data_IF_148286096900
#
_entry.id   IF_148286096900
#
_cell.length_a   1.000
_cell.length_b   1.000
_cell.length_c   1.000
_cell.angle_alpha   90.00
_cell.angle_beta   90.00
_cell.angle_gamma   90.00
#
_symmetry.space_group_name_H-M   'P 1'
#
loop_
_entity.id
_entity.type
_entity.pdbx_description
1 polymer ?
#
# COMPACT_ATOMS: atom_id res chain seq x y z
N UNK A 1 26.04 8.75 13.66
CA UNK A 1 25.59 10.09 13.16
C UNK A 1 24.30 10.06 12.58
N UNK A 2 23.84 10.46 14.20
CA UNK A 2 22.21 10.71 14.23
C UNK A 2 21.90 12.16 13.32
N UNK A 3 21.40 11.47 12.20
CA UNK A 3 20.50 13.00 11.15
C UNK A 3 19.56 12.81 12.00
N UNK A 4 18.91 14.22 12.73
CA UNK A 4 17.15 14.70 13.09
C UNK A 4 16.45 14.87 12.23
N UNK A 5 16.01 13.66 12.21
CA UNK A 5 14.39 13.39 11.64
C UNK A 5 13.79 15.02 11.39
N UNK A 6 14.01 15.51 12.25
CA UNK A 6 12.64 17.06 12.74
C UNK A 6 13.70 17.80 11.69
N UNK A 7 14.92 17.79 11.15
CA UNK A 7 15.13 19.13 9.90
C UNK A 7 14.99 18.85 8.45
N UNK A 8 14.83 17.49 8.49
CA UNK A 8 14.34 16.99 6.92
C UNK A 8 13.43 17.20 6.89
N UNK A 9 12.14 16.96 7.86
CA UNK A 9 10.90 17.28 7.50
C UNK A 9 10.25 18.88 7.69
N UNK A 10 11.06 19.55 8.53
CA UNK A 10 10.92 20.96 8.46
C UNK A 10 11.40 21.39 7.33
N UNK A 11 12.43 21.00 6.11
CA UNK A 11 12.90 21.04 5.51
C UNK A 11 11.87 21.29 4.16
N UNK A 12 11.54 20.01 4.35
CA UNK A 12 10.37 19.28 3.49
C UNK A 12 9.26 20.11 3.46
N UNK A 13 8.59 20.74 4.42
CA UNK A 13 7.42 21.73 4.71
C UNK A 13 7.38 22.73 4.31
N UNK A 14 9.35 23.30 3.82
CA UNK A 14 9.60 24.47 3.15
C UNK A 14 9.31 24.36 2.13
N UNK A 15 9.96 23.35 1.14
CA UNK A 15 9.54 23.25 -0.33
C UNK A 15 8.74 22.73 -0.72
N UNK A 16 7.59 21.78 -0.08
CA UNK A 16 6.64 21.04 -0.54
C UNK A 16 5.94 22.73 -0.94
N UNK A 17 5.51 23.69 0.47
CA UNK A 17 4.90 24.59 0.39
C UNK A 17 4.96 26.17 -1.10
N UNK A 18 6.65 25.81 -1.11
CA UNK A 18 7.18 26.90 -2.07
C UNK A 18 6.74 26.31 -3.45
N UNK A 19 6.37 24.81 -3.60
CA UNK A 19 5.76 24.26 -5.24
C UNK A 19 4.32 24.18 -5.16
N UNK A 20 3.21 24.48 -4.09
CA UNK A 20 2.27 24.85 -4.10
C UNK A 20 1.48 26.44 -4.16
N UNK A 21 2.71 27.25 -4.20
CA UNK A 21 2.13 28.45 -4.55
C UNK A 21 2.11 28.71 -6.13
N UNK A 22 0.52 29.18 -7.13
CA UNK A 22 0.77 29.45 -8.18
C UNK A 22 1.11 30.72 -8.55
N UNK A 23 2.85 31.36 -9.32
CA UNK A 23 2.99 32.28 -9.58
C UNK A 23 1.62 33.24 -9.85
N UNK A 24 1.59 34.12 -9.87
CA UNK A 24 0.25 35.55 -10.01
C UNK A 24 0.25 35.44 -11.19
N UNK A 25 -1.00 35.46 -11.61
CA UNK A 25 -1.83 35.47 -12.95
C UNK A 25 -2.45 34.03 -13.26
N UNK A 26 -3.90 34.51 -12.90
CA UNK A 26 -4.89 33.99 -13.12
C UNK A 26 -5.85 33.63 -12.69
N UNK A 27 -7.10 34.32 -12.04
CA UNK A 27 -8.42 33.70 -11.88
C UNK A 27 -8.43 32.69 -10.69
N UNK A 28 -8.69 32.85 -9.27
CA UNK A 28 -9.16 32.09 -8.30
C UNK A 28 -10.15 30.65 -8.79
N UNK A 29 -9.48 29.71 -7.68
CA UNK A 29 -9.92 28.66 -6.91
C UNK A 29 -9.21 28.17 -6.18
N UNK A 30 -9.71 28.47 -4.97
CA UNK A 30 -8.95 27.93 -3.18
C UNK A 30 -8.45 26.18 -3.99
N UNK A 31 -8.09 25.75 -3.49
CA UNK A 31 -8.01 24.07 -3.83
C UNK A 31 -9.21 23.37 -2.93
N UNK A 32 -9.86 22.76 -3.28
CA UNK A 32 -11.06 21.82 -2.52
C UNK A 32 -10.67 21.49 -1.23
N UNK A 33 -10.97 22.12 0.05
CA UNK A 33 -10.80 21.52 1.04
C UNK A 33 -10.74 19.97 1.33
N UNK A 34 -11.02 19.27 0.33
CA UNK A 34 -11.21 17.69 0.42
C UNK A 34 -9.94 17.12 0.23
N UNK A 35 -8.63 18.08 -0.66
CA UNK A 35 -7.36 17.99 -1.09
C UNK A 35 -6.00 18.31 0.64
N UNK A 36 -6.90 19.38 1.40
CA UNK A 36 -6.24 19.87 2.53
C UNK A 36 -6.64 18.58 3.57
N UNK A 37 -7.96 17.68 3.56
CA UNK A 37 -8.17 17.35 4.69
C UNK A 37 -7.49 15.72 4.43
N UNK A 38 -7.55 15.54 3.25
CA UNK A 38 -6.42 14.25 2.74
C UNK A 38 -5.09 14.52 3.36
N UNK A 39 -4.57 15.65 2.26
CA UNK A 39 -3.08 15.85 3.29
C UNK A 39 -2.75 15.94 4.50
N UNK A 40 -3.31 16.80 5.39
CA UNK A 40 -3.70 16.84 7.19
C UNK A 40 -3.80 14.72 7.30
N UNK A 41 -4.71 14.28 7.15
CA UNK A 41 -4.95 13.27 7.25
C UNK A 41 -3.69 11.84 6.65
N UNK A 42 -3.56 12.18 5.83
CA UNK A 42 -2.07 10.93 4.98
C UNK A 42 -0.91 11.70 6.23
N UNK A 43 -0.40 12.93 6.44
CA UNK A 43 0.25 13.55 7.25
C UNK A 43 0.25 12.95 8.48
N UNK A 44 -1.17 12.95 9.65
CA UNK A 44 -0.97 12.43 10.51
C UNK A 44 -0.89 10.83 10.73
N UNK A 45 -1.40 10.29 9.88
CA UNK A 45 -0.77 8.93 9.69
C UNK A 45 0.84 8.46 9.43
N UNK A 46 1.41 9.39 8.79
CA UNK A 46 3.11 9.32 8.55
C UNK A 46 3.95 9.43 9.56
N UNK A 47 3.42 10.74 10.81
CA UNK A 47 3.61 10.64 11.98
C UNK A 47 3.66 9.70 13.29
N UNK A 48 2.45 8.73 12.60
CA UNK A 48 2.04 8.12 13.87
C UNK A 48 2.77 6.30 12.84
N UNK A 49 3.50 6.55 12.39
CA UNK A 49 3.86 5.17 11.70
C UNK A 49 5.63 5.62 11.47
N UNK A 50 6.26 5.78 12.20
CA UNK A 50 8.14 5.90 12.02
C UNK A 50 8.47 4.86 11.22
N UNK A 51 7.94 3.54 11.25
CA UNK A 51 8.10 2.87 10.22
C UNK A 51 8.53 3.14 8.58
N UNK A 52 7.08 3.20 8.23
CA UNK A 52 6.53 3.90 6.78
C UNK A 52 7.53 5.28 6.45
N UNK A 53 7.70 6.17 7.39
CA UNK A 53 8.21 7.04 6.82
C UNK A 53 9.84 6.94 6.67
N UNK A 54 10.28 6.04 7.30
CA UNK A 54 12.11 5.01 7.23
C UNK A 54 11.89 4.60 6.04
N UNK A 55 10.87 3.94 5.65
CA UNK A 55 11.07 3.04 4.20
C UNK A 55 10.61 3.86 2.87
N UNK A 56 9.84 5.04 3.16
CA UNK A 56 9.59 5.92 1.96
C UNK A 56 10.68 6.49 2.16
N UNK A 57 11.28 6.84 3.21
CA UNK A 57 12.17 7.59 2.59
C UNK A 57 13.80 6.65 1.97
N UNK A 58 13.88 5.54 2.90
CA UNK A 58 14.72 4.52 2.24
C UNK A 58 14.37 3.97 0.39
N UNK A 59 13.24 4.35 0.02
CA UNK A 59 12.66 4.27 -1.88
C UNK A 59 13.55 5.29 -2.21
N UNK A 60 12.88 6.48 -1.69
CA UNK A 60 13.09 7.71 -2.16
C UNK A 60 14.68 7.96 -2.01
N UNK A 61 15.60 7.84 -0.95
CA UNK A 61 17.10 7.30 -1.21
C UNK A 61 17.13 6.09 -2.47
N UNK A 62 17.22 5.13 -2.33
CA UNK A 62 17.38 4.51 -3.84
C UNK A 62 16.78 5.16 -4.85
N UNK A 63 15.89 5.61 -4.87
CA UNK A 63 15.68 6.24 -6.18
C UNK A 63 16.52 7.15 -6.59
N UNK A 64 16.82 8.13 -5.37
CA UNK A 64 17.32 9.30 -5.54
C UNK A 64 19.07 8.59 -5.94
N UNK A 65 19.40 7.51 -5.77
CA UNK A 65 21.24 7.24 -6.18
C UNK A 65 20.70 6.22 -7.49
N UNK A 66 19.83 6.01 -8.66
CA UNK A 66 20.22 5.09 -9.68
C UNK A 66 20.37 6.06 -10.46
N UNK A 67 20.35 7.74 -10.08
CA UNK A 67 20.98 8.94 -11.57
C UNK A 67 21.97 8.75 -11.27
N UNK A 68 22.86 8.34 -10.34
CA UNK A 68 24.22 8.62 -10.35
C UNK A 68 25.33 7.79 -10.92
N UNK A 69 24.79 6.52 -11.32
CA UNK A 69 25.19 5.15 -12.65
C UNK A 69 24.95 5.83 -13.90
N UNK A 70 24.14 7.19 -14.37
CA UNK A 70 23.59 7.58 -15.55
C UNK A 70 24.55 8.81 -15.73
N UNK A 71 25.97 8.55 -15.56
CA UNK A 71 26.68 9.99 -16.19
C UNK A 71 26.61 9.83 -17.77
N UNK A 72 25.53 10.70 -18.64
CA UNK A 72 25.76 10.68 -20.08
C UNK A 72 24.63 12.50 -19.77
N UNK A 73 25.08 13.54 -19.92
CA UNK A 73 24.45 14.56 -20.77
C UNK A 73 23.09 15.37 -19.79
N UNK A 74 23.03 16.58 -19.63
CA UNK A 74 22.05 17.23 -19.33
C UNK A 74 20.62 16.86 -19.29
N UNK A 75 20.34 15.90 -19.81
CA UNK A 75 18.75 15.35 -19.90
C UNK A 75 17.70 15.44 -18.65
N UNK A 76 16.94 16.23 -18.20
CA UNK A 76 15.97 16.14 -16.91
C UNK A 76 15.67 14.78 -17.15
N UNK A 77 15.57 14.13 -16.08
CA UNK A 77 14.96 13.06 -15.42
C UNK A 77 13.61 12.86 -15.87
N UNK A 78 12.56 13.36 -16.37
CA UNK A 78 11.39 13.37 -16.82
C UNK A 78 12.06 13.30 -19.08
N UNK A 79 12.59 13.65 -19.11
CA UNK A 79 12.88 13.60 -20.49
C UNK A 79 13.53 12.37 -20.99
N UNK A 80 14.26 11.72 -19.90
CA UNK A 80 15.24 10.59 -19.97
C UNK A 80 14.29 9.79 -19.62
N UNK A 81 12.69 9.33 -19.20
CA UNK A 81 12.22 8.64 -19.27
C UNK A 81 10.99 8.61 -19.91
N UNK A 82 10.33 9.72 -21.12
CA UNK A 82 9.85 10.21 -21.69
C UNK A 82 10.35 9.34 -22.99
N UNK A 83 11.71 9.51 -23.40
CA UNK A 83 12.53 9.21 -24.17
C UNK A 83 12.20 7.09 -24.04
N UNK A 84 12.80 6.80 -23.09
CA UNK A 84 12.53 5.49 -22.96
C UNK A 84 11.08 4.96 -23.26
N UNK A 85 10.24 5.41 -22.75
CA UNK A 85 9.15 5.29 -22.57
C UNK A 85 8.54 5.25 -24.42
N UNK A 86 9.17 5.64 -24.57
CA UNK A 86 8.69 6.07 -26.15
C UNK A 86 9.47 5.02 -27.43
N UNK A 87 10.90 4.90 -27.01
CA UNK A 87 12.06 3.58 -27.09
C UNK A 87 11.26 2.36 -26.93
N UNK A 88 10.43 2.08 -26.18
CA UNK A 88 10.01 1.07 -25.84
C UNK A 88 8.28 0.21 -25.58
N UNK A 89 8.04 0.99 -26.94
CA UNK A 89 7.06 0.16 -27.62
C UNK A 89 5.78 1.02 -26.81
N UNK A 90 5.55 2.56 -27.14
CA UNK A 90 4.17 3.13 -26.41
C UNK A 90 2.90 2.17 -25.79
N UNK A 91 2.45 1.55 -26.93
CA UNK A 91 1.55 0.57 -26.62
C UNK A 91 1.46 -0.54 -25.43
N UNK A 92 2.46 -1.03 -25.47
CA UNK A 92 3.27 -2.09 -24.04
C UNK A 92 3.56 -1.29 -23.00
N UNK A 93 4.22 0.02 -23.27
CA UNK A 93 4.87 0.63 -21.93
C UNK A 93 3.29 1.37 -21.37
N UNK A 94 2.23 1.54 -22.45
CA UNK A 94 1.12 1.72 -21.48
C UNK A 94 -0.04 1.11 -20.70
N UNK A 95 0.16 -0.11 -21.20
CA UNK A 95 -0.56 -1.61 -20.65
C UNK A 95 0.15 -1.39 -18.81
N UNK A 96 2.21 -1.69 -19.18
CA UNK A 96 2.51 -1.83 -17.48
C UNK A 96 2.11 -0.41 -16.67
N UNK A 97 2.36 1.01 -17.04
CA UNK A 97 1.86 2.25 -16.57
C UNK A 97 -0.01 2.03 -16.04
N UNK A 98 -1.06 1.57 -16.78
CA UNK A 98 -2.08 1.41 -16.52
C UNK A 98 -2.24 0.06 -15.30
N UNK A 99 -0.82 -0.97 -15.11
CA UNK A 99 -0.78 -2.01 -14.36
C UNK A 99 -0.36 -1.15 -13.16
N UNK A 100 0.85 -0.38 -13.45
CA UNK A 100 1.21 0.11 -12.09
C UNK A 100 -0.30 1.14 -11.48
N UNK A 101 -0.60 2.16 -12.02
CA UNK A 101 -0.92 2.83 -11.62
C UNK A 101 -2.52 1.81 -10.80
N UNK A 102 -3.65 1.50 -11.60
CA UNK A 102 -4.61 0.54 -10.94
C UNK A 102 -3.93 -0.46 -9.47
N UNK A 103 -3.00 -0.97 -9.55
CA UNK A 103 -1.86 -1.90 -8.80
C UNK A 103 -1.90 -1.03 -7.45
N UNK A 104 -1.39 0.20 -7.63
CA UNK A 104 -1.04 1.60 -6.40
C UNK A 104 -2.60 2.03 -5.55
N UNK A 105 -3.34 1.96 -6.94
CA UNK A 105 -4.46 2.40 -6.17
C UNK A 105 -5.62 1.45 -5.47
N UNK A 106 -5.14 0.03 -5.60
CA UNK A 106 -5.61 -0.24 -4.48
C UNK A 106 -4.78 -0.71 -3.17
N UNK A 107 -3.35 -0.67 -3.43
CA UNK A 107 -2.31 0.19 -2.76
C UNK A 107 -2.80 0.68 -1.30
N UNK A 108 -3.02 2.03 -1.89
CA UNK A 108 -3.74 3.10 -1.23
C UNK A 108 -4.67 2.60 -0.85
N UNK A 109 -5.62 2.11 -1.10
CA UNK A 109 -7.11 1.77 -0.68
C UNK A 109 -6.95 0.96 0.40
N UNK A 110 -5.79 0.15 0.20
CA UNK A 110 -5.90 -0.88 1.62
C UNK A 110 -5.06 -0.68 2.47
N UNK A 111 -3.94 0.17 2.31
CA UNK A 111 -3.01 1.16 3.87
C UNK A 111 -4.31 2.09 4.42
N UNK A 112 -5.51 2.48 3.37
CA UNK A 112 -5.84 3.80 4.16
C UNK A 112 -6.80 2.64 5.23
N UNK A 113 -7.63 1.48 4.26
CA UNK A 113 -8.30 0.72 5.13
C UNK A 113 -7.87 -0.05 6.57
N UNK A 114 -7.25 -0.68 6.16
CA UNK A 114 -6.35 -0.94 7.79
C UNK A 114 -5.58 -0.15 8.57
N UNK A 115 -5.41 1.01 8.37
CA UNK A 115 -4.75 2.55 9.18
C UNK A 115 -6.25 2.47 10.27
N UNK A 116 -7.29 2.67 8.86
CA UNK A 116 -8.63 2.52 10.08
C UNK A 116 -9.30 2.04 10.94
N UNK A 117 -9.09 0.86 10.47
CA UNK A 117 -9.38 -0.36 11.09
C UNK A 117 -8.14 -0.70 12.39
N UNK A 118 -7.18 0.27 12.62
CA UNK A 118 -6.19 -0.17 13.59
C UNK A 118 -6.60 0.62 15.06
N UNK A 119 -6.97 -0.15 16.27
CA UNK A 119 -7.00 0.50 17.53
C UNK A 119 -5.96 0.23 18.35
N UNK A 120 -6.44 1.00 19.60
CA UNK A 120 -5.82 0.47 20.91
C UNK A 120 -5.94 -0.30 21.83
N UNK A 121 -6.11 -2.04 20.72
CA UNK A 121 -6.80 -2.78 21.58
C UNK A 121 -6.56 -3.31 23.37
N UNK A 122 -5.30 -2.62 23.89
CA UNK A 122 -4.89 -2.68 24.91
C UNK A 122 -6.04 -1.88 26.23
N UNK A 123 -6.19 -0.42 25.89
CA UNK A 123 -7.23 0.21 25.99
C UNK A 123 -8.54 -0.13 26.18
N UNK A 124 -9.32 -0.67 25.00
CA UNK A 124 -10.53 -1.42 24.75
C UNK A 124 -10.40 -2.41 25.69
N UNK A 125 -9.71 -3.54 25.71
CA UNK A 125 -9.89 -4.08 27.11
C UNK A 125 -10.13 -3.93 28.25
N UNK A 126 -9.22 -2.99 28.89
CA UNK A 126 -9.06 -2.96 30.30
C UNK A 126 -10.48 -2.53 30.14
N UNK A 127 -11.12 -1.09 29.70
CA UNK A 127 -12.14 -0.50 29.71
C UNK A 127 -13.35 -1.69 29.63
N UNK A 128 -13.38 -2.63 28.78
CA UNK A 128 -14.61 -3.77 28.68
C UNK A 128 -14.63 -4.56 29.82
N UNK A 129 -12.96 -4.75 30.62
CA UNK A 129 -13.05 -5.54 31.69
C UNK A 129 -12.99 -4.74 32.99
N UNK A 130 -13.49 -3.26 33.11
CA UNK A 130 -13.99 -2.52 34.25
C UNK A 130 -15.54 -2.43 34.03
N UNK A 131 -16.04 -2.38 32.84
CA UNK A 131 -17.39 -2.43 32.82
C UNK A 131 -17.75 -3.79 33.36
N UNK A 132 -17.12 -5.04 32.81
CA UNK A 132 -18.35 -6.19 33.33
C UNK A 132 -18.15 -6.14 34.78
N UNK A 133 -16.64 -6.01 35.50
CA UNK A 133 -16.72 -6.17 36.74
C UNK A 133 -17.49 -5.57 37.43
N UNK A 134 -17.61 -4.36 36.79
CA UNK A 134 -19.20 -2.91 37.55
C UNK A 134 -20.24 -4.14 37.05
N UNK A 135 -21.18 -4.89 36.73
CA UNK A 135 -22.09 -5.33 36.14
C UNK A 135 -22.39 -5.14 34.88
N UNK A 136 -21.72 -4.17 34.51
CA UNK A 136 -22.68 -2.84 33.47
C UNK A 136 -22.04 -3.86 31.77
N UNK A 137 -22.79 -4.91 31.81
CA UNK A 137 -22.80 -5.77 30.19
C UNK A 137 -23.18 -5.01 29.22
N UNK A 138 -24.09 -3.93 29.44
CA UNK A 138 -25.04 -3.81 28.05
C UNK A 138 -23.92 -2.11 27.66
N UNK A 139 -23.35 -1.49 28.80
CA UNK A 139 -22.58 -0.33 28.92
C UNK A 139 -20.89 -1.14 27.85
N UNK A 140 -20.75 -2.16 28.21
CA UNK A 140 -19.30 -2.83 27.58
C UNK A 140 -20.09 -3.57 26.05
N UNK A 141 -20.72 -3.87 25.78
CA UNK A 141 -21.50 -3.73 24.51
C UNK A 141 -21.31 -3.05 23.28
N UNK A 142 -22.22 -1.33 24.47
CA UNK A 142 -22.01 -0.16 23.81
C UNK A 142 -20.68 0.26 23.24
N UNK A 143 -19.69 0.41 23.97
CA UNK A 143 -18.31 0.66 23.76
C UNK A 143 -17.66 -0.32 22.83
N UNK A 144 -17.86 -1.70 22.77
CA UNK A 144 -17.57 -2.18 21.37
C UNK A 144 -18.18 -2.18 20.17
N UNK A 145 -19.55 -1.41 20.30
CA UNK A 145 -20.64 -1.19 18.65
C UNK A 145 -19.88 -0.19 18.85
N UNK A 146 -19.86 1.18 19.46
CA UNK A 146 -19.12 2.44 18.90
C UNK A 146 -17.63 2.59 18.86
N UNK A 147 -17.41 1.15 18.87
CA UNK A 147 -15.39 1.38 18.58
C UNK A 147 -15.87 0.99 17.52
N UNK A 148 -14.58 1.52 16.29
CA UNK A 148 -14.42 0.98 14.98
C UNK A 148 -13.26 -0.24 15.33
N UNK A 149 -13.50 -1.55 14.23
CA UNK A 149 -12.24 -2.19 14.04
C UNK A 149 -12.68 -3.30 14.31
N UNK A 150 -12.10 -4.27 13.91
CA UNK A 150 -12.70 -5.79 13.97
C UNK A 150 -11.93 -6.58 15.33
N UNK A 151 -11.28 -5.98 16.12
CA UNK A 151 -10.92 -6.07 17.65
C UNK A 151 -12.45 -5.93 18.17
N UNK A 152 -12.93 -4.43 18.27
CA UNK A 152 -13.84 -4.67 18.54
C UNK A 152 -15.65 -5.18 18.29
N UNK A 153 -15.34 -5.72 17.38
CA UNK A 153 -16.67 -6.35 16.85
C UNK A 153 -16.55 -7.68 17.11
N UNK A 154 -15.17 -8.65 17.43
CA UNK A 154 -14.66 -9.72 17.72
C UNK A 154 -15.62 -9.46 19.33
N UNK A 155 -15.38 -8.71 20.43
CA UNK A 155 -15.70 -7.95 21.65
C UNK A 155 -17.01 -8.13 22.01
N UNK A 156 -17.50 -7.50 20.85
CA UNK A 156 -19.07 -7.80 20.67
C UNK A 156 -19.49 -8.49 20.69
N UNK A 157 -18.88 -9.80 19.93
CA UNK A 157 -19.53 -11.11 19.36
C UNK A 157 -19.56 -12.18 20.58
N UNK A 158 -18.17 -12.12 21.01
CA UNK A 158 -18.39 -12.91 22.43
C UNK A 158 -19.25 -12.07 23.85
N UNK A 159 -19.62 -10.72 24.10
CA UNK A 159 -20.14 -10.06 25.08
C UNK A 159 -21.59 -10.50 24.67
N UNK A 160 -22.11 -10.86 23.48
CA UNK A 160 -23.76 -10.61 22.61
C UNK A 160 -23.79 -12.24 23.62
N UNK A 161 -22.94 -13.40 23.67
CA UNK A 161 -23.06 -14.49 24.01
C UNK A 161 -22.68 -14.84 25.28
N UNK A 162 -22.55 -13.74 26.15
CA UNK A 162 -21.78 -13.90 27.18
C UNK A 162 -22.77 -14.62 28.46
N UNK A 163 -23.97 -15.37 28.05
CA UNK A 163 -25.28 -16.19 29.05
C UNK A 163 -24.64 -17.67 28.75
N UNK A 164 -23.97 -17.60 27.33
CA UNK A 164 -23.83 -19.17 26.57
C UNK A 164 -22.96 -19.72 27.20
N UNK A 165 -22.49 -21.38 27.47
CA UNK A 165 -21.74 -22.20 27.84
C UNK A 165 -20.47 -21.60 27.27
N UNK A 166 -19.10 -21.36 28.07
CA UNK A 166 -17.93 -21.15 27.67
C UNK A 166 -16.99 -21.85 26.15
N UNK A 167 -17.70 -23.13 26.08
CA UNK A 167 -17.29 -23.24 24.80
C UNK A 167 -17.60 -22.77 23.65
N UNK A 168 -18.76 -22.58 23.77
CA UNK A 168 -19.65 -22.28 22.61
C UNK A 168 -19.54 -20.38 22.35
N UNK A 169 -19.18 -19.91 23.49
CA UNK A 169 -18.75 -18.14 23.38
C UNK A 169 -17.35 -18.25 22.68
N UNK A 170 -16.45 -19.25 22.42
CA UNK A 170 -14.96 -19.16 22.30
C UNK A 170 -15.63 -19.70 20.71
N UNK A 171 -16.41 -20.84 20.29
CA UNK A 171 -16.70 -21.42 19.26
C UNK A 171 -17.02 -20.34 18.18
N UNK A 172 -18.17 -19.40 18.57
CA UNK A 172 -18.77 -18.10 18.21
C UNK A 172 -17.56 -16.82 17.70
N UNK A 173 -16.44 -16.59 18.65
CA UNK A 173 -15.97 -15.83 18.84
C UNK A 173 -14.60 -16.13 17.82
N UNK A 174 -14.51 -17.78 17.30
CA UNK A 174 -12.71 -17.64 17.16
C UNK A 174 -14.07 -18.08 15.50
N UNK A 175 -15.28 -18.07 15.04
CA UNK A 175 -15.68 -18.31 13.79
C UNK A 175 -15.87 -16.64 13.37
N UNK A 176 -16.03 -15.85 14.04
CA UNK A 176 -16.49 -14.51 13.33
C UNK A 176 -14.69 -14.07 13.34
N UNK A 177 -14.17 -14.38 14.57
CA UNK A 177 -12.69 -13.82 13.91
C UNK A 177 -12.18 -14.58 12.80
N UNK A 178 -12.91 -15.47 11.95
CA UNK A 178 -12.09 -16.05 10.76
C UNK A 178 -12.64 -14.95 9.72
N UNK A 179 -13.76 -15.21 10.06
CA UNK A 179 -14.28 -14.20 9.03
C UNK A 179 -13.96 -12.74 8.73
N UNK A 180 -13.77 -12.21 10.21
CA UNK A 180 -12.98 -10.63 10.21
C UNK A 180 -11.56 -10.64 9.34
N UNK A 181 -10.61 -11.59 9.83
CA UNK A 181 -9.47 -12.01 9.25
C UNK A 181 -9.53 -12.26 7.66
N UNK A 182 -10.56 -13.00 7.10
CA UNK A 182 -10.88 -12.70 5.67
C UNK A 182 -11.50 -11.63 4.82
N UNK A 183 -11.64 -10.89 5.74
CA UNK A 183 -12.40 -9.34 5.20
C UNK A 183 -11.22 -8.64 5.39
N UNK A 184 -9.86 -8.74 6.26
CA UNK A 184 -9.03 -8.06 6.31
C UNK A 184 -8.05 -8.30 5.06
N UNK A 185 -8.05 -9.67 4.67
CA UNK A 185 -7.03 -9.82 3.18
C UNK A 185 -7.61 -9.87 1.84
N UNK A 186 -9.39 -9.16 2.10
CA UNK A 186 -9.87 -8.88 1.18
C UNK A 186 -9.25 -7.92 0.44
N UNK A 187 -9.50 -8.31 -0.95
CA UNK A 187 -8.37 -6.73 -2.19
C UNK A 187 -7.16 -7.59 -2.19
N UNK A 188 -6.40 -8.24 -1.44
CA UNK A 188 -4.74 -8.47 -1.33
C UNK A 188 -4.23 -9.53 -2.50
N UNK A 189 -5.74 -10.19 -2.71
CA UNK A 189 -5.57 -10.59 -4.14
C UNK A 189 -5.09 -10.09 -5.38
N UNK A 190 -5.60 -9.06 -5.43
CA UNK A 190 -5.84 -7.94 -6.95
C UNK A 190 -4.35 -7.37 -6.41
N UNK A 191 -3.93 -7.04 -5.76
CA UNK A 191 -2.44 -6.40 -5.54
C UNK A 191 -1.44 -7.81 -5.98
N UNK A 192 -1.46 -8.62 -5.77
CA UNK A 192 -1.06 -9.36 -6.27
C UNK A 192 -0.62 -10.16 -7.72
N UNK A 193 -2.52 -10.03 -7.97
CA UNK A 193 -1.90 -10.03 -9.62
C UNK A 193 -1.68 -8.96 -10.58
N UNK A 194 -1.16 -7.75 -10.30
CA UNK A 194 -0.78 -6.88 -11.04
C UNK A 194 0.51 -6.90 -10.83
N UNK A 195 1.25 -7.52 -9.36
CA UNK A 195 2.74 -8.28 -8.79
C UNK A 195 2.95 -9.22 -10.12
N UNK A 196 2.17 -9.40 -10.70
CA UNK A 196 2.64 -11.08 -11.21
C UNK A 196 2.33 -10.34 -12.95
N UNK A 197 1.50 -9.51 -13.04
CA UNK A 197 0.93 -9.15 -14.66
C UNK A 197 1.91 -8.19 -15.19
N UNK A 198 2.53 -7.30 -14.27
CA UNK A 198 3.45 -6.53 -14.89
C UNK A 198 5.12 -6.98 -15.41
N UNK A 199 5.10 -7.73 -14.91
CA UNK A 199 6.61 -8.42 -15.47
C UNK A 199 6.35 -9.25 -16.41
N UNK A 200 5.02 -10.30 -16.70
CA UNK A 200 4.49 -11.01 -17.68
C UNK A 200 4.28 -9.91 -19.07
N UNK A 201 3.31 -9.19 -18.67
CA UNK A 201 3.90 -7.63 -19.83
C UNK A 201 4.99 -7.44 -20.50
N UNK A 202 6.17 -7.31 -19.13
CA UNK A 202 7.26 -7.08 -19.85
C UNK A 202 7.74 -7.64 -20.88
N UNK A 203 7.72 -8.94 -20.47
CA UNK A 203 8.41 -10.33 -21.35
C UNK A 203 7.40 -10.55 -22.24
N UNK A 204 6.07 -9.90 -22.61
CA UNK A 204 5.44 -9.88 -24.04
C UNK A 204 5.89 -9.25 -24.91
N UNK A 205 5.90 -7.75 -24.57
CA UNK A 205 7.13 -6.76 -25.31
C UNK A 205 8.07 -7.40 -25.37
N UNK A 206 8.89 -7.87 -25.15
CA UNK A 206 10.11 -8.42 -25.65
C UNK A 206 9.96 -9.68 -26.62
N UNK A 207 9.37 -10.18 -26.42
CA UNK A 207 8.79 -11.30 -27.95
C UNK A 207 8.02 -10.26 -28.68
N UNK A 208 7.32 -9.68 -28.73
CA UNK A 208 6.75 -8.63 -29.94
C UNK A 208 7.49 -7.82 -30.27
N UNK A 209 8.59 -7.40 -29.84
CA UNK A 209 9.96 -6.23 -30.03
C UNK A 209 10.76 -7.28 -31.16
N UNK A 210 11.48 -8.42 -30.82
CA UNK A 210 11.88 -9.52 -31.51
C UNK A 210 11.27 -9.72 -32.46
N UNK A 211 10.01 -10.25 -32.84
CA UNK A 211 9.04 -10.31 -34.19
C UNK A 211 9.10 -9.59 -35.14
N UNK A 212 8.45 -8.08 -34.47
CA UNK A 212 8.74 -6.88 -35.20
C UNK A 212 9.91 -6.29 -35.95
N UNK A 213 11.51 -6.86 -34.89
CA UNK A 213 12.75 -7.12 -35.75
C UNK A 213 13.21 -8.29 -36.88
N UNK A 214 12.58 -9.20 -36.55
CA UNK A 214 12.65 -10.50 -37.79
C UNK A 214 11.74 -9.58 -38.95
N UNK A 215 10.43 -9.60 -38.77
CA UNK A 215 9.53 -8.91 -40.15
C UNK A 215 10.43 -7.46 -40.47
N UNK A 216 11.37 -6.54 -40.08
CA UNK A 216 11.82 -5.59 -40.55
C UNK A 216 13.36 -6.70 -41.41
N UNK A 217 13.64 -7.63 -41.06
CA UNK A 217 15.15 -7.94 -41.55
C UNK A 217 14.37 -8.96 -43.03
N UNK A 218 13.27 -9.46 -42.80
CA UNK A 218 12.66 -10.10 -43.77
C UNK A 218 11.83 -9.14 -45.48
N UNK A 219 11.81 -7.89 -44.04
CA UNK A 219 11.47 -6.89 -45.69
C UNK A 219 12.44 -6.59 -46.12
N UNK A 220 13.93 -6.20 -45.32
CA UNK A 220 14.75 -5.15 -45.48
C UNK A 220 15.92 -6.48 -46.91
N UNK A 221 15.56 -8.06 -46.37
CA UNK A 221 16.28 -9.32 -47.97
C UNK A 221 17.68 -9.04 -47.25
N UNK A 222 17.84 -8.51 -46.10
CA UNK A 222 19.12 -8.75 -45.72
C UNK A 222 19.61 -8.40 -43.91
N UNK A 223 20.36 -9.07 -43.36
CA UNK A 223 20.44 -9.24 -42.02
C UNK A 223 21.96 -7.64 -41.76
N UNK A 224 21.23 -7.04 -41.52
CA UNK A 224 21.55 -5.81 -40.40
C UNK A 224 21.63 -5.52 -39.44
N UNK A 225 23.36 -5.27 -38.73
CA UNK A 225 23.43 -5.62 -37.48
C UNK A 225 22.51 -4.34 -36.41
N UNK A 226 21.84 -3.09 -37.01
CA UNK A 226 21.74 -2.18 -36.89
C UNK A 226 20.02 -2.55 -36.34
N UNK A 227 19.39 -3.27 -37.42
CA UNK A 227 18.15 -3.52 -37.09
C UNK A 227 17.76 -4.19 -36.11
N UNK A 228 18.66 -5.30 -36.09
CA UNK A 228 18.65 -6.66 -34.67
C UNK A 228 18.63 -5.55 -33.57
N UNK A 229 19.59 -4.91 -33.38
CA UNK A 229 20.35 -3.82 -31.99
C UNK A 229 18.89 -3.05 -31.55
N UNK A 230 18.41 -2.64 -32.75
CA UNK A 230 17.02 -1.55 -32.29
C UNK A 230 15.60 -2.46 -31.87
N UNK A 231 15.44 -3.79 -32.42
CA UNK A 231 14.31 -4.56 -32.01
C UNK A 231 14.93 -5.17 -30.47
N UNK A 232 16.44 -5.45 -29.93
CA UNK A 232 16.61 -5.63 -29.08
C UNK A 232 16.69 -4.99 -27.87
N UNK A 233 17.02 -3.40 -28.25
CA UNK A 233 16.69 -2.31 -27.53
C UNK A 233 15.42 -2.52 -27.17
N UNK A 234 14.11 -2.02 -27.92
CA UNK A 234 12.93 -2.41 -27.58
C UNK A 234 12.23 -3.08 -26.63
N UNK A 235 12.64 -4.47 -26.80
CA UNK A 235 12.90 -6.14 -25.87
C UNK A 235 13.16 -5.53 -24.80
N UNK A 236 14.07 -5.05 -24.23
CA UNK A 236 14.68 -5.29 -23.07
C UNK A 236 14.70 -3.78 -22.23
N UNK A 237 14.18 -2.59 -23.11
CA UNK A 237 13.31 -1.61 -21.95
C UNK A 237 12.19 -2.19 -21.66
N UNK A 238 11.09 -2.45 -22.49
CA UNK A 238 9.75 -3.29 -21.77
C UNK A 238 9.52 -4.16 -20.60
N UNK A 239 11.03 -4.95 -20.31
CA UNK A 239 10.97 -5.91 -19.50
C UNK A 239 11.72 -5.50 -18.32
N UNK A 240 12.71 -4.44 -18.61
CA UNK A 240 13.30 -3.66 -16.97
C UNK A 240 11.64 -2.65 -16.59
N UNK A 241 11.39 -2.60 -17.47
CA UNK A 241 10.41 -1.28 -16.68
C UNK A 241 9.03 -2.02 -16.03
N UNK A 242 8.50 -3.59 -16.63
CA UNK A 242 7.85 -4.67 -16.09
C UNK A 242 8.31 -4.83 -14.51
N UNK A 243 9.81 -4.82 -14.63
CA UNK A 243 10.01 -5.32 -13.51
C UNK A 243 10.13 -4.75 -12.11
N UNK A 244 10.67 -3.72 -12.57
CA UNK A 244 10.44 -1.96 -11.97
C UNK A 244 9.17 -1.86 -11.40
N UNK A 245 8.17 -2.10 -12.04
CA UNK A 245 6.76 -2.15 -11.56
C UNK A 245 6.50 -2.78 -10.56
N UNK A 246 6.72 -4.00 -10.90
CA UNK A 246 6.48 -5.58 -9.77
C UNK A 246 7.28 -5.29 -8.66
N UNK A 247 8.59 -4.82 -8.49
CA UNK A 247 9.13 -4.49 -7.48
C UNK A 247 8.34 -3.03 -6.44
N UNK A 248 8.27 -2.07 -6.98
CA UNK A 248 7.83 -1.35 -6.32
C UNK A 248 6.16 -1.99 -5.59
N UNK A 249 5.30 -2.22 -6.39
CA UNK A 249 4.16 -2.85 -6.40
C UNK A 249 4.15 -3.88 -5.20
N UNK A 250 5.54 -4.81 -5.09
CA UNK A 250 5.67 -5.47 -3.89
C UNK A 250 6.06 -5.20 -2.81
N UNK A 251 6.84 -3.95 -2.57
CA UNK A 251 7.20 -3.62 -1.43
C UNK A 251 5.74 -3.07 -0.65
N UNK A 252 5.31 -2.51 -1.74
CA UNK A 252 3.54 -2.36 -0.46
C UNK A 252 2.70 -3.58 -0.06
N UNK A 253 3.10 -4.18 -1.21
CA UNK A 253 1.87 -5.40 -0.88
C UNK A 253 2.40 -6.44 0.17
N UNK A 254 3.60 -6.35 0.34
CA UNK A 254 4.54 -6.81 1.99
C UNK A 254 3.98 -5.76 3.18
N UNK A 255 4.19 -4.76 2.63
CA UNK A 255 3.88 -3.85 4.28
C UNK A 255 2.21 -3.94 4.17
N UNK A 256 1.42 -4.22 3.55
CA UNK A 256 -0.14 -4.68 4.03
C UNK A 256 -0.21 -5.62 4.39
N UNK A 257 0.85 -6.90 3.60
CA UNK A 257 0.67 -7.87 4.66
C UNK A 257 0.56 -8.01 6.19
N UNK A 258 1.80 -7.25 6.38
CA UNK A 258 2.87 -7.20 7.42
C UNK A 258 1.39 -6.69 8.68
N UNK A 259 0.59 -5.38 7.81
CA UNK A 259 -0.43 -4.49 8.94
C UNK A 259 -1.79 -5.57 8.86
N UNK A 260 -2.01 -7.11 8.03
CA UNK A 260 -2.77 -7.79 8.40
C UNK A 260 -2.82 -8.41 9.64
N UNK A 261 -1.47 -9.23 9.12
CA UNK A 261 -1.02 -9.90 10.34
C UNK A 261 -0.69 -9.39 12.15
N UNK A 262 -0.41 -8.30 12.06
CA UNK A 262 -0.78 -7.66 13.09
C UNK A 262 -1.48 -7.28 13.78
N UNK A 263 -2.53 -6.92 12.70
CA UNK A 263 -4.19 -7.01 13.03
C UNK A 263 -4.78 -8.26 13.48
N UNK A 264 -4.74 -9.15 12.91
CA UNK A 264 -5.10 -10.54 13.23
C UNK A 264 -4.55 -10.74 14.75
N UNK A 265 -3.46 -10.84 14.60
CA UNK A 265 -2.89 -11.13 15.78
C UNK A 265 -3.40 -10.42 17.30
N UNK A 266 -3.70 -8.99 17.08
CA UNK A 266 -4.22 -8.22 17.75
C UNK A 266 -5.78 -8.66 18.17
N UNK A 267 -6.35 -9.28 17.26
CA UNK A 267 -7.74 -9.81 17.44
C UNK A 267 -7.81 -11.04 18.09
N UNK A 268 -6.87 -12.05 17.88
CA UNK A 268 -6.52 -13.43 18.70
C UNK A 268 -6.26 -12.93 20.41
N UNK A 269 -5.16 -11.66 20.39
CA UNK A 269 -4.60 -11.68 21.58
C UNK A 269 -6.10 -11.10 22.62
N UNK A 270 -6.64 -10.66 22.02
CA UNK A 270 -8.16 -9.71 22.22
C UNK A 270 -9.36 -10.56 22.76
N UNK A 271 -9.10 -11.99 21.77
CA UNK A 271 -10.21 -13.00 22.07
C UNK A 271 -9.84 -13.94 23.43
N UNK A 272 -8.86 -13.74 23.61
CA UNK A 272 -8.01 -14.56 24.49
C UNK A 272 -8.64 -14.23 25.79
N UNK A 273 -8.02 -12.92 26.11
CA UNK A 273 -8.44 -12.24 26.73
C UNK A 273 -10.01 -11.57 27.09
N UNK A 274 -10.79 -11.92 26.14
CA UNK A 274 -11.76 -11.44 26.46
C UNK A 274 -12.87 -13.17 27.48
N UNK A 275 -11.94 -13.91 26.51
CA UNK A 275 -12.62 -15.36 27.13
C UNK A 275 -12.11 -15.68 28.68
N UNK A 276 -10.80 -14.94 29.10
CA UNK A 276 -10.60 -14.39 30.61
C UNK A 276 -11.56 -13.96 31.46
N UNK A 277 -11.59 -12.82 30.76
CA UNK A 277 -12.91 -11.90 31.66
C UNK A 277 -14.36 -12.48 31.51
N UNK A 278 -15.15 -13.27 30.89
CA UNK A 278 -15.99 -13.82 31.04
C UNK A 278 -15.90 -14.84 32.12
N UNK A 279 -14.56 -15.80 31.66
CA UNK A 279 -14.58 -16.91 33.01
C UNK A 279 -14.19 -16.78 34.11
N UNK A 280 -13.62 -15.54 34.53
CA UNK A 280 -13.48 -14.66 36.09
C UNK A 280 -14.91 -14.67 36.23
N UNK A 281 -16.05 -14.23 35.52
CA UNK A 281 -17.18 -13.46 36.17
C UNK A 281 -18.74 -14.56 36.48
N UNK A 282 -18.01 -15.80 35.63
CA UNK A 282 -19.08 -17.02 35.84
C UNK A 282 -18.52 -17.88 36.73
#
# INVERSE_FOLDING_TARGET
MYFETGKVLEWLKRHAWKACIPRKGIGGSNPPLSAFYIYNKVYMIMKKNTAIARFAIFIFTVMCSLPVMAQDENIGFHQALKTKFIEGNAGFMSLVAIALIVGLAFCIERIIYLSLSEINAKKLMQDIDQKVEAGDVEGAKELCRNTRGPVASICYQGLMHMDEHLDDIERSVSGYGTVQAANLEKGCSWIKLFIAMAPSLGFLGTVIGMVMAFDQIQQAGDISPTIVASGMKVALITTIFGIIVALILMVFYNYILSKVEHLTSQMEESAVTLMDIIAKRK
#
